data_IF_970608419635
#
_entry.id   IF_970608419635
#
_cell.length_a   1.000
_cell.length_b   1.000
_cell.length_c   1.000
_cell.angle_alpha   90.00
_cell.angle_beta   90.00
_cell.angle_gamma   90.00
#
_symmetry.space_group_name_H-M   'P 1'
#
loop_
_entity.id
_entity.type
_entity.pdbx_description
1 polymer ?
#
# COMPACT_ATOMS: atom_id res chain seq x y z
N UNK A 1 5.34 10.95 -17.90
CA UNK A 1 4.43 10.02 -17.14
C UNK A 1 3.62 10.85 -16.42
N UNK A 2 2.44 11.05 -16.91
CA UNK A 2 1.51 12.62 -16.75
C UNK A 2 1.31 12.20 -14.98
N UNK A 3 0.52 13.06 -14.12
CA UNK A 3 0.34 12.59 -12.85
C UNK A 3 -0.97 11.34 -12.18
N UNK A 4 -1.84 11.64 -13.70
CA UNK A 4 -2.93 10.10 -13.51
C UNK A 4 -2.09 8.82 -13.83
N UNK A 5 -1.38 8.65 -14.80
CA UNK A 5 -0.99 7.30 -14.54
C UNK A 5 0.03 7.07 -13.71
N UNK A 6 0.57 7.93 -12.93
CA UNK A 6 0.95 7.89 -11.15
C UNK A 6 -0.05 7.26 -10.18
N UNK A 7 -1.47 7.81 -10.20
CA UNK A 7 -2.25 7.98 -9.41
C UNK A 7 -2.83 5.65 -9.78
N UNK A 8 -2.83 5.82 -11.01
CA UNK A 8 -3.21 4.29 -11.18
C UNK A 8 -1.90 3.20 -10.98
N UNK A 9 -1.24 3.55 -10.95
CA UNK A 9 -0.02 2.99 -10.73
C UNK A 9 0.24 2.04 -9.78
N UNK A 10 0.01 3.85 -8.10
CA UNK A 10 0.42 3.27 -7.12
C UNK A 10 -1.53 2.78 -6.55
N UNK A 11 -2.17 2.56 -7.14
CA UNK A 11 -3.67 2.08 -6.73
C UNK A 11 -3.03 0.78 -7.17
N UNK A 12 -2.85 0.31 -8.31
CA UNK A 12 -2.93 -0.87 -8.57
C UNK A 12 -1.45 -1.94 -7.41
N UNK A 13 0.17 -0.94 -7.33
CA UNK A 13 0.75 -1.52 -6.24
C UNK A 13 0.12 -1.76 -4.74
N UNK A 14 -1.18 -0.98 -4.65
CA UNK A 14 -2.15 -1.30 -3.33
C UNK A 14 -2.59 -2.48 -3.38
N UNK A 15 -3.68 -2.89 -4.64
CA UNK A 15 -4.38 -3.84 -4.90
C UNK A 15 -3.14 -5.25 -4.77
N UNK A 16 -2.43 -5.22 -5.73
CA UNK A 16 -1.12 -6.17 -5.86
C UNK A 16 -0.92 -6.47 -4.53
N UNK A 17 -0.41 -5.52 -3.54
CA UNK A 17 0.14 -5.48 -2.43
C UNK A 17 -1.14 -6.52 -1.28
N UNK A 18 -2.00 -6.06 -1.47
CA UNK A 18 -3.08 -6.60 -1.08
C UNK A 18 -3.52 -7.75 -1.22
N UNK A 19 -3.74 -8.49 -2.14
CA UNK A 19 -3.90 -9.90 -2.90
C UNK A 19 -2.75 -10.45 -2.73
N UNK A 20 -1.21 -9.99 -2.87
CA UNK A 20 -0.29 -11.14 -2.21
C UNK A 20 -0.52 -11.41 -1.11
N UNK A 21 -1.07 -10.87 -0.14
CA UNK A 21 -1.25 -11.26 1.37
C UNK A 21 -0.20 -10.88 2.15
N UNK A 22 0.43 -10.23 1.45
CA UNK A 22 2.30 -9.54 2.05
C UNK A 22 1.89 -8.55 3.28
N UNK A 23 2.59 -8.49 3.93
CA UNK A 23 2.75 -7.24 4.96
C UNK A 23 3.49 -6.26 3.85
N UNK A 24 3.00 -5.26 4.28
CA UNK A 24 3.31 -3.81 3.42
C UNK A 24 5.25 -3.79 3.35
N UNK A 25 6.07 -4.14 3.92
CA UNK A 25 7.15 -4.05 4.04
C UNK A 25 7.99 -5.79 3.33
N UNK A 26 7.25 -6.44 3.50
CA UNK A 26 7.70 -7.83 2.74
C UNK A 26 7.33 -7.14 1.34
N UNK A 27 6.16 -6.49 0.80
CA UNK A 27 5.78 -6.64 -0.89
C UNK A 27 6.83 -4.78 -0.89
N UNK A 28 6.92 -4.37 -0.28
CA UNK A 28 8.41 -2.76 -0.73
C UNK A 28 9.46 -3.82 -0.87
N UNK A 29 10.23 -4.12 0.49
CA UNK A 29 11.16 -5.56 -0.27
C UNK A 29 11.21 -6.00 -1.51
N UNK A 30 10.17 -6.64 -1.70
CA UNK A 30 10.03 -7.73 -2.93
C UNK A 30 9.92 -6.68 -4.19
N UNK A 31 9.62 -5.51 -4.44
CA UNK A 31 9.26 -4.79 -5.55
C UNK A 31 10.35 -3.74 -5.26
N UNK A 32 11.56 -3.66 -4.48
CA UNK A 32 12.55 -2.77 -4.17
C UNK A 32 12.22 -1.49 -3.82
N UNK A 33 10.98 -1.18 -3.02
CA UNK A 33 10.29 0.09 -3.16
C UNK A 33 10.55 0.88 -1.83
N UNK A 34 10.60 1.85 -1.47
CA UNK A 34 10.69 2.21 0.29
C UNK A 34 9.45 2.13 0.54
N UNK A 35 9.55 2.06 1.72
CA UNK A 35 8.55 2.06 2.70
C UNK A 35 7.60 3.37 3.02
N UNK A 36 8.76 4.59 2.79
CA UNK A 36 7.99 5.91 2.95
C UNK A 36 7.50 6.07 2.16
N UNK A 37 7.71 6.08 0.62
CA UNK A 37 7.68 6.13 -0.70
C UNK A 37 5.70 5.38 -0.78
N UNK A 38 5.68 3.95 0.14
CA UNK A 38 4.52 3.22 -0.01
C UNK A 38 3.58 4.34 0.43
N UNK A 39 3.83 4.27 1.81
CA UNK A 39 3.25 5.43 2.61
C UNK A 39 2.57 6.72 2.86
N UNK A 40 3.30 7.67 1.77
CA UNK A 40 2.85 8.36 0.88
C UNK A 40 2.23 8.65 -0.12
N UNK A 41 2.26 7.11 -0.77
CA UNK A 41 0.99 7.17 -1.83
C UNK A 41 -0.16 6.48 -1.05
N UNK A 42 -0.34 5.73 -0.26
CA UNK A 42 -1.35 6.03 0.58
C UNK A 42 -1.76 6.80 1.25
N UNK A 43 -1.17 7.81 1.59
CA UNK A 43 -1.98 8.98 1.88
C UNK A 43 -2.10 10.33 1.33
N UNK A 44 -1.95 9.90 0.06
CA UNK A 44 -2.26 10.74 -1.41
C UNK A 44 -3.53 10.58 -1.53
N UNK A 45 -3.82 8.52 -1.65
CA UNK A 45 -4.92 8.34 -2.60
C UNK A 45 -5.89 8.19 -1.24
N UNK A 46 -6.10 8.18 0.08
CA UNK A 46 -7.09 8.68 1.02
C UNK A 46 -7.34 10.12 1.09
N UNK A 47 -6.99 11.25 0.04
CA UNK A 47 -6.97 12.49 0.24
C UNK A 47 -7.93 13.20 1.20
N UNK A 48 -8.51 14.13 1.99
CA UNK A 48 -8.75 14.84 2.75
C UNK A 48 -9.99 14.81 3.08
N UNK A 49 -11.32 14.74 2.24
CA UNK A 49 -12.37 15.48 2.11
C UNK A 49 -13.35 14.52 3.41
N UNK A 50 -13.00 13.26 3.31
CA UNK A 50 -13.84 12.37 4.25
C UNK A 50 -13.24 11.31 4.95
N UNK A 51 -13.22 11.36 6.39
CA UNK A 51 -12.50 10.38 7.44
C UNK A 51 -10.86 10.64 7.55
N UNK A 52 -10.74 11.47 8.47
CA UNK A 52 -9.88 11.43 9.98
C UNK A 52 -10.24 9.88 10.20
N UNK A 53 -9.00 9.24 10.50
CA UNK A 53 -9.59 7.91 11.65
C UNK A 53 -10.22 6.55 11.29
N UNK A 54 -9.65 6.03 10.62
CA UNK A 54 -8.92 4.47 10.67
C UNK A 54 -8.06 3.96 10.21
N UNK A 55 -7.55 3.66 11.24
CA UNK A 55 -6.46 2.68 11.09
C UNK A 55 -6.73 1.56 11.60
N UNK A 56 -7.25 0.80 10.61
CA UNK A 56 -7.95 -0.34 10.33
C UNK A 56 -6.50 -0.73 10.68
N UNK A 57 -6.98 -1.58 11.75
CA UNK A 57 -5.70 -2.84 11.86
C UNK A 57 -6.00 -3.87 10.91
N UNK A 58 -5.88 -4.06 10.07
CA UNK A 58 -5.57 -5.49 8.89
C UNK A 58 -4.75 -6.40 9.80
N UNK A 59 -5.81 -7.02 10.16
CA UNK A 59 -5.16 -8.83 10.67
C UNK A 59 -3.91 -8.92 9.88
N UNK A 60 -2.42 -8.80 10.03
CA UNK A 60 -1.57 -9.09 9.81
C UNK A 60 -1.51 -10.87 9.61
N UNK A 61 -2.18 -11.43 9.39
CA UNK A 61 -1.84 -12.77 9.17
C UNK A 61 -0.54 -13.03 8.68
N UNK A 62 0.47 -13.27 9.97
CA UNK A 62 1.60 -13.86 9.67
C UNK A 62 1.59 -15.11 9.51
N UNK A 63 1.17 -15.56 8.62
CA UNK A 63 1.11 -16.85 8.20
C UNK A 63 2.47 -17.56 7.99
N UNK A 64 3.31 -18.20 8.81
CA UNK A 64 4.03 -19.01 9.35
C UNK A 64 4.32 -19.99 8.14
N UNK A 65 5.68 -20.67 8.03
CA UNK A 65 6.41 -21.90 7.16
C UNK A 65 5.65 -22.95 6.22
N UNK A 66 6.68 -23.68 6.07
CA UNK A 66 7.89 -23.72 6.91
C UNK A 66 9.10 -23.68 5.65
#
# INVERSE_FOLDING_TARGET
MNKADKLLFWKKQLADCSESGLSQKAYCSQQRLKLATFSYWRKRLCSPKEACGKLIRLPISVGSRP
#
